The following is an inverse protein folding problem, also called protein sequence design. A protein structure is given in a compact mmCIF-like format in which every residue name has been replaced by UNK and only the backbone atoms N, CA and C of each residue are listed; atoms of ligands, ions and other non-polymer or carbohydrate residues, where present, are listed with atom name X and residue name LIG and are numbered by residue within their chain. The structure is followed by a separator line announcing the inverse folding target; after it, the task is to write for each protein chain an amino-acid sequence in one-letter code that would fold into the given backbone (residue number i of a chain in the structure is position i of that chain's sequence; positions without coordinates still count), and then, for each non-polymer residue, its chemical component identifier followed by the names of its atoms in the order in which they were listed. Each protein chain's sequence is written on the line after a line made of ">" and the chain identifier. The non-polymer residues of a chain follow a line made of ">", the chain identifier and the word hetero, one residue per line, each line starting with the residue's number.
data_IF_131621664211
#
_entry.id   IF_131621664211
#
_cell.length_a   1.000
_cell.length_b   1.000
_cell.length_c   1.000
_cell.angle_alpha   90.00
_cell.angle_beta   90.00
_cell.angle_gamma   90.00
#
_symmetry.space_group_name_H-M   'P 1'
#
loop_
_entity.id
_entity.type
_entity.pdbx_description
1 polymer ?
#
# COMPACT_ATOMS: atom_id res chain seq x y z
N UNK A 1 -19.82 16.68 17.16
CA UNK A 1 -19.15 16.58 15.58
C UNK A 1 -18.21 15.89 14.96
N UNK A 2 -18.55 15.17 14.19
CA UNK A 2 -17.27 13.75 14.03
C UNK A 2 -16.44 14.87 13.10
N UNK A 3 -15.05 15.02 13.32
CA UNK A 3 -14.36 15.94 12.10
C UNK A 3 -14.22 14.97 11.16
N UNK A 4 -14.51 15.39 10.41
CA UNK A 4 -14.34 14.54 8.64
C UNK A 4 -12.90 14.81 8.34
N UNK A 5 -11.79 13.32 8.61
CA UNK A 5 -10.79 13.60 7.84
C UNK A 5 -10.38 14.10 6.52
N UNK A 6 -9.65 14.92 6.29
CA UNK A 6 -9.58 15.31 4.79
C UNK A 6 -7.88 15.18 4.30
N UNK A 7 -7.43 14.76 2.86
CA UNK A 7 -6.54 14.56 2.54
C UNK A 7 -5.58 15.73 2.50
N UNK A 8 -6.03 16.98 2.70
CA UNK A 8 -5.67 18.21 2.39
C UNK A 8 -5.04 19.01 3.99
N UNK A 9 -5.46 18.27 5.11
CA UNK A 9 -5.29 18.56 6.36
C UNK A 9 -4.94 17.81 7.33
N UNK A 10 -5.50 16.26 6.50
CA UNK A 10 -4.82 15.32 7.66
C UNK A 10 -4.16 13.94 7.03
N UNK A 11 -3.71 14.54 5.50
CA UNK A 11 -3.28 13.27 4.96
C UNK A 11 -4.10 12.17 4.26
N UNK A 12 -5.21 11.98 5.11
CA UNK A 12 -5.61 10.56 5.11
C UNK A 12 -7.50 11.19 5.04
N UNK A 13 -8.14 9.98 4.50
CA UNK A 13 -9.45 10.25 4.31
C UNK A 13 -10.18 8.84 4.57
N UNK A 14 -11.57 8.72 4.40
CA UNK A 14 -11.90 7.16 4.64
C UNK A 14 -13.05 6.99 3.95
N UNK A 15 -12.69 5.98 3.45
CA UNK A 15 -14.00 5.58 1.89
C UNK A 15 -14.94 4.37 2.48
N UNK A 16 -15.85 4.39 2.50
CA UNK A 16 -16.84 3.23 2.43
C UNK A 16 -16.77 1.98 1.88
N UNK A 17 -16.78 0.86 2.16
CA UNK A 17 -16.55 -0.35 1.47
C UNK A 17 -17.83 -0.53 0.68
N UNK A 18 -17.58 -1.39 -0.44
CA UNK A 18 -18.76 -1.40 -1.07
C UNK A 18 -19.84 -2.59 -0.44
N UNK A 19 -20.72 -2.97 -0.78
CA UNK A 19 -21.36 -3.90 0.15
C UNK A 19 -20.87 -5.10 0.26
N UNK A 20 -20.48 -5.71 -0.46
CA UNK A 20 -19.44 -6.98 -0.50
C UNK A 20 -18.15 -6.90 -0.01
N UNK A 21 -17.39 -5.40 -0.23
CA UNK A 21 -15.84 -5.80 0.28
C UNK A 21 -15.68 -5.97 1.74
N UNK A 22 -16.26 -5.48 2.89
CA UNK A 22 -16.04 -5.97 4.03
C UNK A 22 -15.84 -7.44 4.02
N UNK A 23 -16.29 -8.40 3.46
CA UNK A 23 -16.28 -9.69 3.60
C UNK A 23 -15.17 -10.23 2.93
N UNK A 24 -15.48 -9.53 1.48
CA UNK A 24 -14.16 -9.80 0.66
C UNK A 24 -12.59 -9.62 1.43
N UNK A 25 -12.20 -8.77 2.14
CA UNK A 25 -11.13 -7.85 2.98
C UNK A 25 -10.65 -9.26 4.22
N UNK A 26 -12.23 -9.71 4.88
CA UNK A 26 -12.34 -10.49 5.81
C UNK A 26 -11.44 -11.70 5.31
N UNK A 27 -12.16 -12.43 4.04
CA UNK A 27 -11.86 -13.23 3.65
C UNK A 27 -10.27 -13.13 3.36
N UNK A 28 -9.64 -12.61 2.51
CA UNK A 28 -8.75 -12.67 2.17
C UNK A 28 -7.45 -12.07 3.24
N UNK A 29 -8.09 -11.90 4.26
CA UNK A 29 -6.84 -12.00 5.89
C UNK A 29 -6.83 -13.13 6.02
N UNK A 30 -7.66 -13.92 6.38
CA UNK A 30 -7.71 -14.75 6.95
C UNK A 30 -7.03 -15.97 5.99
N UNK A 31 -7.24 -16.44 4.92
CA UNK A 31 -6.48 -16.89 3.71
C UNK A 31 -5.18 -16.78 3.69
N UNK A 32 -4.55 -15.19 3.96
CA UNK A 32 -3.29 -14.95 4.24
C UNK A 32 -2.84 -15.66 5.50
N UNK A 33 -4.02 -15.82 6.68
CA UNK A 33 -3.27 -16.29 7.61
C UNK A 33 -3.17 -17.65 7.58
N UNK A 34 -4.01 -18.84 6.55
CA UNK A 34 -3.91 -19.62 6.47
C UNK A 34 -2.22 -20.52 5.46
N UNK A 35 -1.84 -18.97 4.32
CA UNK A 35 -0.53 -19.58 3.79
C UNK A 35 0.26 -19.27 4.55
N UNK A 36 0.58 -18.33 5.49
CA UNK A 36 1.44 -18.05 6.44
C UNK A 36 1.82 -19.49 7.18
N UNK A 37 0.96 -19.87 7.10
CA UNK A 37 1.02 -21.46 8.43
C UNK A 37 1.64 -22.39 7.34
N UNK A 38 1.86 -22.39 5.85
CA UNK A 38 2.59 -23.41 5.11
C UNK A 38 4.08 -23.53 5.93
N UNK A 39 4.81 -25.12 5.32
CA UNK A 39 5.64 -24.99 5.16
C UNK A 39 6.76 -23.67 4.50
N UNK A 40 8.07 -23.44 4.69
CA UNK A 40 8.83 -22.68 3.96
C UNK A 40 9.13 -22.85 2.57
N UNK A 41 9.30 -24.30 2.24
CA UNK A 41 9.39 -24.88 0.95
C UNK A 41 8.09 -24.79 0.32
N UNK A 42 7.17 -24.51 0.64
CA UNK A 42 5.80 -24.44 -0.24
C UNK A 42 6.04 -22.53 -0.58
N UNK A 43 5.96 -22.07 0.44
CA UNK A 43 6.17 -20.38 0.45
C UNK A 43 6.75 -20.17 -1.05
N UNK A 44 8.35 -20.90 -0.79
CA UNK A 44 9.17 -20.58 -1.45
C UNK A 44 8.49 -20.71 -3.23
N UNK A 45 7.82 -21.74 -3.53
CA UNK A 45 7.19 -21.88 -4.72
C UNK A 45 6.73 -20.64 -5.58
N UNK A 46 5.96 -19.80 -4.88
CA UNK A 46 5.75 -18.26 -4.83
C UNK A 46 6.50 -16.85 -4.93
N UNK A 47 7.79 -17.41 -4.80
CA UNK A 47 8.87 -16.24 -4.10
C UNK A 47 9.07 -15.60 -5.89
N UNK A 48 9.26 -14.65 -5.77
CA UNK A 48 9.27 -13.63 -7.82
C UNK A 48 10.93 -13.91 -8.09
N UNK A 49 10.41 -14.32 -9.31
CA UNK A 49 11.92 -14.91 -10.23
C UNK A 49 12.62 -13.53 -10.99
N UNK A 50 11.55 -12.75 -10.85
CA UNK A 50 11.94 -11.00 -11.14
C UNK A 50 12.01 -10.39 -10.27
N UNK A 51 12.90 -9.98 -10.16
CA UNK A 51 13.19 -8.67 -8.70
C UNK A 51 12.83 -7.25 -9.10
N UNK A 52 12.73 -7.09 -10.63
CA UNK A 52 11.84 -6.00 -10.91
C UNK A 52 10.95 -6.14 -11.01
N UNK A 53 10.14 -6.95 -11.08
CA UNK A 53 8.46 -6.70 -10.57
C UNK A 53 8.28 -6.40 -9.69
N UNK A 54 9.27 -7.28 -8.60
CA UNK A 54 8.44 -7.42 -6.77
C UNK A 54 7.21 -7.76 -6.63
N UNK A 55 6.83 -8.37 -7.61
CA UNK A 55 5.84 -9.64 -7.75
C UNK A 55 5.87 -11.12 -7.01
N UNK A 56 5.37 -11.48 -5.90
CA UNK A 56 5.10 -12.81 -5.30
C UNK A 56 5.38 -12.91 -4.44
N UNK A 57 5.55 -13.90 -2.87
CA UNK A 57 6.54 -13.87 -2.02
C UNK A 57 7.63 -13.54 -1.93
N UNK A 58 7.91 -12.79 -0.74
CA UNK A 58 9.23 -12.32 -0.11
C UNK A 58 9.34 -12.51 1.57
N UNK A 59 10.51 -13.02 1.91
CA UNK A 59 10.61 -13.20 3.41
C UNK A 59 11.63 -12.42 3.38
N UNK A 60 11.96 -11.06 3.91
CA UNK A 60 13.03 -9.98 4.84
C UNK A 60 13.53 -10.77 6.05
N UNK A 61 14.67 -10.34 6.59
CA UNK A 61 15.19 -10.12 7.78
C UNK A 61 16.11 -11.64 8.38
N UNK A 62 16.40 -12.42 7.14
CA UNK A 62 17.09 -13.73 7.46
C UNK A 62 18.62 -13.53 7.45
N UNK A 63 19.23 -12.50 7.89
CA UNK A 63 20.91 -12.11 8.45
C UNK A 63 21.60 -12.08 6.91
N UNK A 64 20.99 -12.20 5.14
CA UNK A 64 21.73 -12.31 4.14
C UNK A 64 21.62 -10.72 3.63
N UNK A 65 20.58 -9.55 3.73
CA UNK A 65 20.80 -8.54 3.35
C UNK A 65 20.18 -7.38 4.52
N UNK A 66 20.91 -6.22 4.42
CA UNK A 66 20.95 -5.29 5.57
C UNK A 66 19.45 -4.54 5.64
N UNK A 67 18.61 -5.27 5.42
CA UNK A 67 16.48 -4.63 5.71
C UNK A 67 16.61 -5.22 6.69
N UNK A 68 16.71 -3.45 7.32
CA UNK A 68 15.55 -3.11 8.92
C UNK A 68 14.57 -3.53 8.89
N UNK A 69 13.74 -4.01 7.49
CA UNK A 69 12.76 -4.73 8.18
C UNK A 69 12.45 -6.42 8.21
N UNK A 70 12.11 -6.55 9.23
CA UNK A 70 11.87 -8.17 9.35
C UNK A 70 10.21 -8.35 8.65
N UNK A 71 10.26 -8.82 7.76
CA UNK A 71 8.56 -9.34 7.14
C UNK A 71 8.69 -10.27 6.00
N UNK A 72 7.29 -10.76 6.61
CA UNK A 72 7.48 -11.81 5.04
C UNK A 72 5.51 -10.98 4.09
N UNK A 73 6.06 -10.71 3.14
CA UNK A 73 5.13 -9.87 2.15
C UNK A 73 4.92 -10.61 0.87
N UNK A 74 3.27 -11.08 0.27
CA UNK A 74 3.20 -11.66 -0.69
C UNK A 74 2.66 -10.35 -1.94
N UNK A 75 3.08 -9.72 -3.02
CA UNK A 75 2.79 -8.84 -4.11
C UNK A 75 2.13 -9.71 -4.51
N UNK A 76 0.64 -8.96 -4.99
CA UNK A 76 -0.05 -9.33 -6.10
C UNK A 76 -0.41 -8.54 -7.24
N UNK A 77 -0.50 -9.22 -8.26
CA UNK A 77 -1.42 -7.85 -9.06
C UNK A 77 -2.29 -8.77 -10.39
N UNK A 78 -3.30 -8.07 -10.50
CA UNK A 78 -4.33 -8.80 -11.27
C UNK A 78 -3.58 -9.53 -12.61
N UNK A 79 -2.33 -8.93 -13.21
CA UNK A 79 -1.68 -9.93 -14.26
C UNK A 79 -1.13 -10.93 -13.82
N UNK A 80 -0.38 -11.21 -13.15
CA UNK A 80 -0.17 -12.79 -12.42
C UNK A 80 -1.02 -13.50 -11.46
N UNK A 81 -2.27 -13.23 -11.39
CA UNK A 81 -2.67 -14.07 -10.78
C UNK A 81 -3.18 -15.45 -11.41
N UNK A 82 -2.89 -15.54 -13.12
CA UNK A 82 -3.50 -16.50 -13.28
C UNK A 82 -2.36 -17.96 -13.21
N UNK A 83 -0.61 -16.84 -13.66
CA UNK A 83 0.63 -18.01 -13.40
C UNK A 83 0.25 -18.38 -11.23
N UNK A 84 -0.31 -17.80 -10.62
CA UNK A 84 0.03 -17.68 -9.08
C UNK A 84 -0.94 -19.17 -9.02
N UNK A 85 -2.36 -18.92 -10.03
CA UNK A 85 -3.59 -19.91 -9.56
C UNK A 85 -2.72 -21.40 -9.58
N UNK A 86 -2.00 -20.89 -11.25
CA UNK A 86 -1.13 -22.45 -11.82
C UNK A 86 -0.13 -23.08 -10.80
N UNK A 87 0.52 -22.11 -10.03
CA UNK A 87 1.79 -22.45 -8.68
C UNK A 87 0.89 -22.90 -7.37
N UNK A 88 -0.66 -22.81 -7.18
CA UNK A 88 -1.44 -22.86 -6.41
C UNK A 88 -1.81 -24.19 -6.47
N UNK A 89 -1.72 -24.73 -7.44
CA UNK A 89 -2.62 -26.08 -7.86
C UNK A 89 -2.37 -27.00 -6.86
N UNK A 90 -3.55 -27.88 -6.24
CA UNK A 90 -2.79 -28.29 -5.36
C UNK A 90 -2.30 -28.41 -3.93
N UNK A 91 -2.75 -26.94 -3.64
CA UNK A 91 -2.62 -26.54 -2.61
C UNK A 91 -3.31 -25.94 -1.78
N UNK A 92 -4.51 -26.39 -1.00
CA UNK A 92 -5.44 -25.70 -0.80
C UNK A 92 -5.91 -24.84 0.06
N UNK A 93 -4.79 -24.05 0.60
CA UNK A 93 -4.53 -23.13 1.50
C UNK A 93 -4.29 -21.74 0.34
N UNK A 94 -2.97 -22.45 -0.28
CA UNK A 94 -2.66 -21.31 -1.46
C UNK A 94 -3.58 -20.75 -2.87
N UNK A 95 -4.50 -21.78 -2.86
CA UNK A 95 -5.54 -21.81 -3.70
C UNK A 95 -6.46 -20.81 -3.27
N UNK A 96 -6.86 -20.99 -1.68
CA UNK A 96 -8.11 -20.46 -0.97
C UNK A 96 -7.28 -18.89 -1.34
N UNK A 97 -6.01 -18.88 -1.27
CA UNK A 97 -5.50 -17.31 -0.62
C UNK A 97 -5.54 -16.62 -1.98
N UNK A 98 -5.00 -17.32 -2.90
CA UNK A 98 -5.43 -16.42 -4.54
C UNK A 98 -7.04 -16.45 -4.91
N UNK A 99 -7.66 -17.17 -4.90
CA UNK A 99 -9.20 -17.05 -4.71
C UNK A 99 -9.77 -15.48 -3.75
N UNK A 100 -9.47 -15.78 -2.83
CA UNK A 100 -9.74 -14.33 -2.05
C UNK A 100 -8.99 -13.26 -2.64
N UNK A 101 -7.51 -13.27 -3.02
CA UNK A 101 -6.93 -11.81 -3.38
C UNK A 101 -8.10 -11.77 -4.91
N UNK A 102 -8.12 -12.87 -5.84
CA UNK A 102 -8.76 -12.26 -7.01
C UNK A 102 -10.44 -11.93 -6.63
N UNK A 103 -11.22 -12.07 -6.13
CA UNK A 103 -12.15 -11.52 -5.40
C UNK A 103 -12.06 -10.04 -4.76
N UNK A 104 -11.27 -9.71 -3.90
CA UNK A 104 -10.62 -8.78 -3.33
C UNK A 104 -10.47 -7.40 -4.41
N UNK A 105 -9.28 -7.84 -5.62
CA UNK A 105 -9.24 -6.90 -6.89
C UNK A 105 -10.64 -6.64 -7.23
N UNK A 106 -11.78 -7.12 -7.27
CA UNK A 106 -13.15 -6.86 -7.89
C UNK A 106 -13.63 -5.51 -7.07
N UNK A 107 -12.99 -5.51 -5.61
CA UNK A 107 -13.96 -4.39 -4.35
C UNK A 107 -12.93 -3.36 -5.26
N UNK A 108 -11.82 -3.58 -4.97
CA UNK A 108 -10.62 -2.41 -5.00
C UNK A 108 -10.73 -1.63 -6.44
N UNK A 109 -10.95 -2.54 -7.33
CA UNK A 109 -11.38 -1.42 -8.53
C UNK A 109 -12.49 -0.53 -8.29
N UNK A 110 -13.92 -1.19 -7.69
CA UNK A 110 -15.10 0.03 -7.20
C UNK A 110 -14.29 1.21 -6.30
N UNK A 111 -13.77 1.15 -5.81
CA UNK A 111 -13.37 1.97 -4.61
C UNK A 111 -12.43 2.80 -5.50
N UNK A 112 -11.38 2.32 -5.70
CA UNK A 112 -10.38 3.21 -6.66
C UNK A 112 -11.28 4.27 -7.84
N UNK A 113 -12.52 3.70 -8.26
CA UNK A 113 -13.11 4.67 -8.75
C UNK A 113 -13.75 5.77 -8.27
N UNK A 114 -15.04 5.14 -7.38
CA UNK A 114 -15.44 6.32 -6.41
C UNK A 114 -14.30 6.79 -5.52
N UNK A 115 -13.22 6.64 -4.92
CA UNK A 115 -12.06 7.67 -4.89
C UNK A 115 -11.44 8.51 -5.77
N UNK A 116 -11.19 8.38 -7.42
CA UNK A 116 -11.12 9.23 -7.91
C UNK A 116 -11.92 10.83 -8.58
N UNK A 117 -13.30 10.20 -8.08
CA UNK A 117 -14.04 11.01 -8.13
C UNK A 117 -13.97 12.07 -6.89
N UNK A 118 -14.19 11.34 -5.90
CA UNK A 118 -14.42 12.12 -5.04
C UNK A 118 -12.95 12.77 -4.68
N UNK A 119 -11.63 12.30 -5.60
CA UNK A 119 -10.83 13.42 -5.53
C UNK A 119 -10.81 14.80 -6.70
N UNK A 120 -11.15 14.79 -7.43
CA UNK A 120 -11.73 15.31 -8.42
C UNK A 120 -12.71 16.45 -8.18
N UNK A 121 -13.44 15.89 -7.54
CA UNK A 121 -14.62 16.79 -7.68
C UNK A 121 -14.72 17.31 -6.24
N UNK A 122 -13.70 17.29 -5.03
CA UNK A 122 -13.45 17.58 -3.31
C UNK A 122 -12.14 19.06 -3.90
N UNK A 123 -11.40 18.18 -4.32
CA UNK A 123 -9.79 19.11 -4.68
C UNK A 123 -9.55 19.60 -6.08
N UNK A 124 -10.47 19.75 -6.91
CA UNK A 124 -10.23 20.08 -8.23
C UNK A 124 -9.25 19.94 -8.79
N UNK A 125 -8.78 18.62 -9.04
CA UNK A 125 -7.77 18.07 -9.65
C UNK A 125 -8.13 17.43 -10.62
N UNK A 126 -8.21 18.26 -12.04
CA UNK A 126 -8.45 17.74 -13.08
C UNK A 126 -8.32 16.05 -13.80
N UNK A 127 -8.72 15.81 -14.29
CA UNK A 127 -8.67 14.27 -14.68
C UNK A 127 -8.21 13.33 -13.66
N UNK A 128 -7.96 13.55 -12.62
CA UNK A 128 -7.80 12.72 -11.72
C UNK A 128 -8.65 10.69 -12.00
N UNK A 129 -10.43 11.49 -11.60
CA UNK A 129 -11.09 10.58 -11.77
C UNK A 129 -10.79 8.94 -13.11
N UNK A 130 -10.85 10.12 -14.49
CA UNK A 130 -10.11 9.21 -15.03
C UNK A 130 -8.81 8.39 -15.36
N UNK A 131 -8.05 8.91 -14.73
CA UNK A 131 -6.71 8.44 -14.55
C UNK A 131 -6.63 7.11 -13.32
N UNK A 132 -7.54 7.52 -12.32
CA UNK A 132 -7.90 6.44 -11.17
C UNK A 132 -8.87 5.09 -11.95
N UNK A 133 -9.62 5.60 -12.58
CA UNK A 133 -10.40 4.37 -13.49
C UNK A 133 -9.40 3.39 -14.50
N UNK A 134 -8.66 4.21 -15.14
CA UNK A 134 -7.63 3.74 -15.94
C UNK A 134 -6.45 2.73 -15.34
N UNK A 135 -6.34 3.36 -14.27
CA UNK A 135 -5.44 2.42 -13.26
C UNK A 135 -5.76 1.59 -12.23
N UNK A 136 -7.11 1.27 -12.21
CA UNK A 136 -7.62 0.16 -11.23
C UNK A 136 -7.11 -1.05 -11.56
N UNK A 137 -7.19 -1.50 -12.77
CA UNK A 137 -6.80 -2.62 -13.17
C UNK A 137 -4.93 -2.94 -13.32
N UNK A 138 -3.87 -1.48 -12.84
CA UNK A 138 -2.83 -1.87 -12.49
C UNK A 138 -2.79 -2.02 -11.11
N UNK A 139 -3.41 -2.15 -10.13
CA UNK A 139 -3.42 -2.55 -8.21
C UNK A 139 -2.88 -3.51 -8.25
N UNK A 140 -2.11 -3.06 -7.34
CA UNK A 140 -1.22 -4.17 -6.47
C UNK A 140 -1.50 -3.85 -5.34
N UNK A 141 -1.52 -5.15 -5.07
CA UNK A 141 -2.18 -5.97 -3.15
C UNK A 141 -0.62 -6.39 -2.77
N UNK A 142 -0.79 -5.66 -1.69
CA UNK A 142 0.74 -6.10 -0.39
C UNK A 142 -0.33 -6.87 0.77
N UNK A 143 0.04 -8.29 0.79
CA UNK A 143 -0.40 -8.93 2.06
C UNK A 143 1.37 -8.24 3.34
N UNK A 144 0.65 -8.35 4.21
CA UNK A 144 1.75 -8.11 5.21
C UNK A 144 2.23 -9.10 6.61
N UNK A 145 3.03 -9.50 6.60
CA UNK A 145 2.88 -10.27 8.02
C UNK A 145 4.46 -9.61 8.55
N UNK A 146 4.32 -9.03 9.81
CA UNK A 146 5.51 -8.71 10.53
C UNK A 146 5.59 -9.64 11.49
N UNK A 147 6.72 -10.46 11.90
CA UNK A 147 6.39 -11.12 13.06
C UNK A 147 6.49 -10.11 14.91
N UNK A 148 6.25 -11.50 15.70
CA UNK A 148 6.34 -10.32 17.13
C UNK A 148 8.05 -10.13 17.17
N UNK A 149 8.31 -9.34 17.73
CA UNK A 149 9.08 -8.31 18.05
C UNK A 149 9.14 -7.40 19.28
N UNK A 150 10.16 -6.70 19.92
CA UNK A 150 9.86 -5.29 21.26
C UNK A 150 9.38 -4.64 20.86
N UNK A 151 8.41 -4.35 21.71
CA UNK A 151 7.72 -3.13 21.66
C UNK A 151 8.50 -1.75 21.84
N UNK A 152 7.81 -0.93 21.16
CA UNK A 152 8.06 0.23 20.22
C UNK A 152 9.30 -0.35 19.13
N UNK A 153 9.87 -1.06 18.55
CA UNK A 153 10.29 -1.44 17.79
C UNK A 153 9.48 -0.71 16.40
N UNK A 154 10.10 0.12 15.31
CA UNK A 154 9.84 0.28 14.15
C UNK A 154 10.28 -0.85 13.44
N UNK A 155 9.01 -1.29 12.75
CA UNK A 155 9.61 -2.29 12.02
C UNK A 155 8.85 -2.40 10.17
N UNK A 156 8.20 -0.59 10.46
CA UNK A 156 8.40 -0.26 8.58
C UNK A 156 8.94 1.10 9.13
N UNK A 157 9.75 1.11 8.51
CA UNK A 157 10.56 2.58 8.40
C UNK A 157 10.00 3.97 7.75
N UNK A 158 9.79 4.98 8.45
CA UNK A 158 9.22 6.01 7.77
C UNK A 158 9.87 6.48 6.34
N UNK A 159 8.39 6.50 5.50
CA UNK A 159 8.41 6.53 4.19
C UNK A 159 7.04 6.81 3.40
N UNK A 160 7.09 7.36 2.29
CA UNK A 160 5.94 8.57 1.44
C UNK A 160 5.90 7.25 -0.03
N UNK A 161 4.59 6.74 0.02
CA UNK A 161 4.42 5.37 -0.92
C UNK A 161 4.90 6.31 -2.68
N UNK A 162 5.21 5.77 -3.31
CA UNK A 162 5.75 6.50 -4.61
C UNK A 162 4.62 6.08 -5.78
N UNK A 163 3.39 5.45 -5.80
CA UNK A 163 2.48 5.41 -6.58
C UNK A 163 1.75 6.88 -6.55
N UNK A 164 0.27 6.23 -6.98
CA UNK A 164 -0.32 7.67 -6.95
C UNK A 164 -1.42 7.45 -5.43
N UNK A 165 -1.69 6.47 -5.13
CA UNK A 165 -2.59 6.96 -3.84
C UNK A 165 -2.51 5.28 -3.25
N UNK A 166 -3.17 5.37 -1.96
CA UNK A 166 -2.93 3.50 -1.56
C UNK A 166 -3.88 3.65 -0.49
N UNK A 167 -4.55 2.29 -0.51
CA UNK A 167 -5.84 1.92 0.60
C UNK A 167 -5.17 0.89 1.34
N UNK A 168 -5.36 1.49 2.95
CA UNK A 168 -5.20 0.54 3.98
C UNK A 168 -6.58 -0.25 3.93
N UNK A 169 -6.20 -1.60 3.31
CA UNK A 169 -7.87 -1.84 3.71
C UNK A 169 -7.77 -2.99 4.99
N UNK A 170 -6.62 -3.53 6.12
CA UNK A 170 -6.82 -4.11 6.80
C UNK A 170 -5.74 -4.09 7.96
N UNK A 171 -5.65 -4.39 8.86
CA UNK A 171 -4.72 -4.25 10.13
C UNK A 171 -5.32 -5.13 11.06
N UNK A 172 -4.20 -6.16 11.62
CA UNK A 172 -4.78 -7.32 12.73
C UNK A 172 -4.87 -6.54 14.22
N UNK A 173 -3.98 -5.50 13.84
CA UNK A 173 -3.55 -4.47 15.36
C UNK A 173 -3.67 -3.34 14.72
N UNK A 174 -3.23 -2.48 15.68
CA UNK A 174 -2.53 -0.78 15.64
C UNK A 174 -1.63 -0.76 14.96
N UNK A 175 -0.69 -0.14 14.77
CA UNK A 175 0.91 0.29 14.93
C UNK A 175 0.91 0.83 13.85
N UNK A 176 0.20 1.33 12.37
CA UNK A 176 0.61 2.04 11.22
C UNK A 176 0.50 3.47 12.07
N UNK A 177 1.18 4.82 12.12
CA UNK A 177 1.57 6.04 12.41
C UNK A 177 1.55 6.58 11.27
N UNK A 178 0.88 7.96 10.93
CA UNK A 178 0.97 8.85 9.55
C UNK A 178 1.75 10.01 10.49
N UNK A 179 2.94 10.74 9.46
CA UNK A 179 3.46 11.96 10.33
C UNK A 179 2.33 12.79 9.87
N UNK A 180 2.54 14.02 10.72
CA UNK A 180 1.21 15.03 10.86
C UNK A 180 2.21 16.69 10.08
N UNK A 181 1.38 17.25 9.22
CA UNK A 181 2.51 18.15 8.14
C UNK A 181 3.45 19.13 8.25
N UNK A 182 3.08 18.95 10.12
CA UNK A 182 3.94 20.25 10.43
C UNK A 182 5.47 19.44 10.95
N UNK A 183 5.02 18.08 10.71
CA UNK A 183 6.48 17.04 10.86
C UNK A 183 6.80 16.59 12.53
N UNK A 184 5.68 17.52 13.00
CA UNK A 184 6.18 16.92 14.63
C UNK A 184 5.63 15.74 15.86
N UNK A 185 4.41 15.38 14.65
CA UNK A 185 3.62 14.49 15.69
C UNK A 185 3.60 13.00 15.11
N UNK A 186 3.44 12.28 15.49
CA UNK A 186 2.70 10.71 14.60
C UNK A 186 1.54 10.46 15.31
N UNK A 187 0.51 10.41 14.66
CA UNK A 187 -0.69 10.25 14.83
C UNK A 187 -1.45 8.47 14.55
N UNK A 188 -1.82 7.92 15.32
CA UNK A 188 -2.50 6.67 14.41
C UNK A 188 -3.25 6.25 12.86
N UNK A 189 -3.12 5.90 11.92
CA UNK A 189 -3.85 5.25 11.12
C UNK A 189 -5.01 5.65 11.25
N UNK A 190 -6.20 6.11 10.67
CA UNK A 190 -7.30 5.72 11.38
C UNK A 190 -7.88 4.21 10.66
N UNK A 191 -8.82 3.78 11.56
CA UNK A 191 -9.65 2.57 11.30
C UNK A 191 -10.49 2.53 11.95
N UNK A 192 -11.93 2.25 10.58
CA UNK A 192 -12.83 2.26 10.85
C UNK A 192 -13.41 0.75 10.13
N UNK A 193 -14.81 0.52 11.05
CA UNK A 193 -15.10 -1.00 10.36
C UNK A 193 -15.82 -0.34 9.10
N UNK A 194 -16.03 -1.40 7.77
CA UNK A 194 -16.62 -1.26 7.18
C UNK A 194 -16.04 -0.32 5.83
N UNK A 195 -14.90 0.56 6.14
CA UNK A 195 -13.73 1.52 5.70
C UNK A 195 -12.11 1.04 5.32
N UNK A 196 -11.96 1.60 4.25
CA UNK A 196 -10.93 2.04 3.84
C UNK A 196 -9.41 3.02 4.59
N UNK A 197 -8.71 3.59 5.40
CA UNK A 197 -7.97 4.87 4.95
C UNK A 197 -7.16 4.41 3.98
N UNK A 198 -7.69 6.11 3.31
CA UNK A 198 -7.29 5.72 1.63
C UNK A 198 -6.00 7.85 1.71
N UNK A 199 -4.56 7.18 1.24
CA UNK A 199 -3.79 8.47 1.32
C UNK A 199 -3.21 8.50 0.22
N UNK A 200 -3.22 9.95 -0.20
CA UNK A 200 -2.39 10.38 -1.38
C UNK A 200 -0.95 9.64 -1.27
N UNK A 201 -0.36 9.61 -2.23
CA UNK A 201 1.24 9.23 -2.52
C UNK A 201 1.63 10.16 -3.59
N UNK A 202 3.17 9.88 -4.24
CA UNK A 202 3.83 10.61 -4.44
C UNK A 202 3.04 11.34 -6.03
N UNK A 203 2.54 10.36 -6.93
CA UNK A 203 1.96 11.05 -8.08
C UNK A 203 0.61 11.90 -7.92
N UNK A 204 0.16 11.32 -6.70
CA UNK A 204 -1.10 12.52 -5.99
C UNK A 204 -0.55 14.38 -5.96
N UNK A 205 0.54 13.47 -5.26
CA UNK A 205 1.25 15.38 -4.77
C UNK A 205 1.56 16.10 -6.31
N UNK A 206 2.28 15.37 -6.93
CA UNK A 206 2.79 15.63 -8.15
C UNK A 206 1.45 16.14 -9.07
N UNK A 207 0.43 15.29 -8.88
CA UNK A 207 -0.91 16.14 -10.05
C UNK A 207 -2.07 16.91 -9.46
N UNK A 208 -1.63 17.21 -8.18
CA UNK A 208 -2.54 18.53 -7.24
C UNK A 208 -1.76 19.22 -7.20
N UNK A 209 0.05 19.68 -8.12
CA UNK A 209 0.42 20.39 -7.63
C UNK A 209 0.77 21.08 -6.11
N UNK A 210 0.96 20.01 -5.61
CA UNK A 210 1.40 19.87 -3.69
C UNK A 210 -0.13 20.03 -3.05
N UNK A 211 -1.19 20.23 -3.89
CA UNK A 211 -2.22 20.59 -2.63
C UNK A 211 -2.98 19.16 -1.70
N UNK A 212 -2.45 17.93 -2.19
CA UNK A 212 -2.55 16.79 -1.87
C UNK A 212 -1.32 16.28 -1.75
N UNK A 213 -0.60 16.13 -0.21
CA UNK A 213 0.80 15.64 -0.09
C UNK A 213 0.97 14.22 0.03
N UNK A 214 1.87 13.46 -0.33
CA UNK A 214 1.85 12.07 -0.22
C UNK A 214 2.23 11.94 1.13
N UNK A 215 1.50 11.23 2.16
CA UNK A 215 1.62 10.70 3.21
C UNK A 215 3.14 9.96 3.98
N UNK A 216 3.48 10.53 4.22
CA UNK A 216 4.89 10.06 5.49
C UNK A 216 4.10 9.28 6.53
N UNK A 217 4.45 8.13 6.66
CA UNK A 217 4.15 6.82 7.74
C UNK A 217 4.92 6.00 7.51
N UNK A 218 4.79 5.56 9.17
CA UNK A 218 6.03 4.19 9.75
C UNK A 218 4.81 3.09 10.21
N UNK A 219 5.38 1.42 10.55
CA UNK A 219 4.64 1.28 11.01
C UNK A 219 5.78 0.12 12.47
N UNK A 220 4.92 1.09 13.56
CA UNK A 220 5.52 0.24 15.15
C UNK A 220 5.35 -0.45 15.89
N UNK A 221 5.56 -1.47 16.23
CA UNK A 221 5.46 -2.77 17.21
C UNK A 221 4.64 -1.90 18.39
N UNK A 222 3.38 -3.02 18.68
CA UNK A 222 2.54 -2.09 19.80
C UNK A 222 2.93 -3.56 20.70
N UNK A 223 2.02 -3.92 22.06
CA UNK A 223 1.91 -4.81 22.69
C UNK A 223 1.26 -6.37 21.65
N UNK A 224 0.68 -5.66 21.30
CA UNK A 224 -0.18 -7.27 20.63
C UNK A 224 0.63 -7.56 19.59
N UNK A 225 1.50 -6.67 18.91
CA UNK A 225 2.60 -7.20 17.80
C UNK A 225 3.86 -7.84 18.39
N UNK A 226 3.84 -7.99 20.27
CA UNK A 226 5.03 -8.48 20.80
C UNK A 226 4.91 -9.57 20.75
N UNK A 227 3.39 -10.15 21.08
CA UNK A 227 2.73 -11.75 21.22
C UNK A 227 2.91 -12.24 20.20
N UNK A 228 1.79 -11.73 19.24
CA UNK A 228 1.16 -12.58 17.49
C UNK A 228 1.62 -12.01 16.45
N UNK A 229 2.76 -10.83 16.64
CA UNK A 229 3.17 -10.27 15.52
C UNK A 229 1.72 -9.32 14.64
N UNK A 230 1.86 -8.97 13.57
CA UNK A 230 0.93 -8.15 12.87
C UNK A 230 0.74 -8.12 11.75
N UNK A 231 -0.63 -8.45 11.03
CA UNK A 231 -1.15 -8.87 9.61
C UNK A 231 -1.42 -7.25 9.02
N UNK A 232 -1.13 -7.16 7.95
CA UNK A 232 -1.90 -6.14 6.96
C UNK A 232 -2.00 -6.15 5.91
N UNK A 233 -3.17 -5.54 5.09
CA UNK A 233 -3.29 -5.69 3.43
C UNK A 233 -3.48 -4.17 3.01
N UNK A 234 -2.63 -3.83 1.86
CA UNK A 234 -2.39 -2.75 1.55
C UNK A 234 -2.62 -2.56 0.09
N UNK A 235 -2.94 -1.55 -0.53
CA UNK A 235 -3.60 -1.85 -2.30
C UNK A 235 -2.93 -0.48 -2.71
N UNK A 236 -1.50 -0.33 -3.73
CA UNK A 236 -1.07 0.74 -4.10
C UNK A 236 -1.79 0.81 -5.63
N UNK A 237 -2.54 2.13 -5.72
CA UNK A 237 -2.83 2.53 -7.45
C UNK A 237 -2.15 3.05 -8.13
N UNK A 238 -1.08 2.52 -8.95
CA UNK A 238 -0.44 3.65 -9.70
C UNK A 238 -0.90 4.14 -10.24
N UNK A 239 -0.53 5.66 -10.76
CA UNK A 239 -1.51 7.07 -11.98
C UNK A 239 -0.90 6.29 -13.03
N UNK A 240 -1.55 5.37 -13.92
CA UNK A 240 -0.66 4.94 -15.59
C UNK A 240 -0.69 6.83 -16.11
N UNK A 241 0.33 6.55 -16.94
CA UNK A 241 0.62 7.91 -17.94
C UNK A 241 0.75 9.01 -16.83
N UNK A 242 1.15 8.92 -15.50
CA UNK A 242 2.05 9.76 -14.99
C UNK A 242 3.18 9.47 -14.53
N UNK A 243 4.41 10.76 -14.50
CA UNK A 243 5.71 10.17 -14.26
C UNK A 243 5.32 9.60 -12.99
N UNK A 244 6.78 8.35 -13.15
CA UNK A 244 7.03 8.04 -11.33
C UNK A 244 8.00 8.55 -11.12
N UNK A 245 8.35 8.47 -9.71
CA UNK A 245 9.21 8.99 -8.93
C UNK A 245 10.29 8.46 -9.38
N UNK A 246 11.78 8.91 -9.49
CA UNK A 246 13.12 8.44 -9.50
C UNK A 246 13.35 7.84 -8.43
N UNK A 247 13.27 6.25 -8.35
CA UNK A 247 13.92 6.30 -6.78
C UNK A 247 15.25 5.24 -6.65
N UNK A 248 16.08 5.45 -8.42
CA UNK A 248 17.39 5.00 -8.19
C UNK A 248 18.09 6.34 -8.39
N UNK A 249 17.61 7.40 -8.21
CA UNK A 249 18.42 8.75 -8.15
C UNK A 249 17.87 9.86 -6.87
N UNK A 250 16.62 9.37 -6.27
CA UNK A 250 16.77 10.10 -5.33
C UNK A 250 15.93 9.39 -4.01
N UNK A 251 15.53 8.11 -3.71
CA UNK A 251 14.81 7.17 -2.93
C UNK A 251 15.95 7.29 -1.76
N UNK A 252 17.07 6.77 -1.98
CA UNK A 252 17.96 6.26 -0.32
C UNK A 252 18.24 7.68 0.50
N UNK A 253 18.56 8.72 0.21
CA UNK A 253 18.63 10.59 0.51
C UNK A 253 17.19 10.65 1.31
N UNK A 254 16.26 10.73 0.46
CA UNK A 254 14.75 11.16 0.79
C UNK A 254 13.89 10.26 1.89
N UNK A 255 13.85 9.04 1.45
CA UNK A 255 13.16 8.72 2.00
C UNK A 255 13.84 8.34 3.84
N UNK A 256 15.15 8.82 4.03
CA UNK A 256 15.55 8.87 5.55
C UNK A 256 15.06 9.94 5.97
N UNK A 257 14.21 10.85 5.66
CA UNK A 257 14.34 12.37 6.00
C UNK A 257 12.24 11.90 6.22
N UNK A 258 11.98 11.88 7.34
CA UNK A 258 10.61 11.49 7.43
C UNK A 258 9.80 13.02 7.57
N UNK A 259 8.92 13.16 6.15
CA UNK A 259 8.14 13.98 5.73
C UNK A 259 8.70 14.92 4.74
N UNK A 260 9.80 14.72 4.02
CA UNK A 260 10.83 15.29 3.48
C UNK A 260 10.11 15.96 2.15
N UNK A 261 8.65 15.63 1.56
CA UNK A 261 8.00 15.99 1.08
C UNK A 261 7.07 17.38 1.23
N UNK A 262 6.46 17.39 2.51
CA UNK A 262 6.03 18.01 3.24
C UNK A 262 5.93 19.47 2.73
N UNK A 263 7.23 20.00 2.92
CA UNK A 263 7.70 21.37 2.63
C UNK A 263 8.28 21.97 1.47
N UNK A 264 8.47 20.87 0.56
CA UNK A 264 9.15 20.95 -0.88
C UNK A 264 8.44 21.79 -1.57
N UNK A 265 8.89 22.55 -2.22
CA UNK A 265 8.48 23.76 -3.16
C UNK A 265 7.81 23.09 -4.62
N UNK A 266 6.77 23.14 -5.49
CA UNK A 266 6.25 22.00 -6.36
C UNK A 266 7.41 22.04 -7.61
N UNK A 267 8.38 23.21 -7.57
CA UNK A 267 9.42 22.82 -8.91
C UNK A 267 10.31 21.65 -8.43
N UNK A 268 10.54 21.95 -7.62
CA UNK A 268 11.84 20.96 -6.82
C UNK A 268 10.93 19.47 -6.58
N UNK A 269 9.80 19.53 -6.10
CA UNK A 269 9.19 18.38 -6.22
C UNK A 269 9.03 17.26 -8.03
N UNK A 270 8.61 18.48 -8.56
CA UNK A 270 8.45 17.79 -10.09
C UNK A 270 10.06 17.27 -10.64
N UNK A 271 11.20 17.45 -9.62
CA UNK A 271 12.71 17.37 -10.42
C UNK A 271 12.63 15.57 -9.68
N UNK A 272 12.05 15.49 -8.94
CA UNK A 272 11.89 13.60 -8.87
C UNK A 272 11.54 12.62 -9.33
N UNK A 273 10.69 13.04 -10.20
CA UNK A 273 9.82 12.14 -11.38
C UNK A 273 11.03 12.12 -12.63
N UNK A 274 11.12 10.80 -13.22
CA UNK A 274 11.12 10.85 -14.78
C UNK A 274 10.03 11.27 -15.11
N UNK A 275 10.08 11.39 -16.47
CA UNK A 275 9.39 11.77 -17.61
C UNK A 275 8.54 10.47 -17.62
N UNK A 276 7.33 10.14 -17.98
CA UNK A 276 6.44 9.18 -18.37
C UNK A 276 6.86 8.60 -19.60
N UNK A 277 7.85 7.29 -19.36
CA UNK A 277 7.90 6.67 -20.56
C UNK A 277 6.70 6.33 -21.52
N UNK A 278 6.57 7.30 -22.82
CA UNK A 278 5.30 6.47 -23.30
C UNK A 278 5.39 5.27 -23.54
N UNK A 279 4.54 4.59 -22.73
CA UNK A 279 4.37 2.99 -23.33
C UNK A 279 4.32 2.83 -24.98
N UNK A 280 5.42 2.61 -25.53
CA UNK A 280 5.80 2.25 -26.84
C UNK A 280 4.75 0.38 -26.52
N UNK A 281 3.24 0.50 -27.13
CA UNK A 281 2.63 -0.55 -27.33
C UNK A 281 3.23 -1.33 -28.11
#
# INVERSE_FOLDING_TARGET
>A
METRLSLKTDGVTMVNYPETTKANVAEAAESWKDFLRLPQSVKDIFTAVDLQSGVGYERKGNGERESRDIKENFDITKSNLAELSLKASGIPEAESFIEATRTLFESIEQMAIQFGKHVESTYDVRGFADKAQASANAAFVRFLYYPPVTLGTVIGEPHVDHSGFTFHLYESTDGCDRLSFDKETWLPMPVEEGKAAVFGSMQTQLLSGGEIKGLCHKITANETTTHMGRIAIVCFIPLINTPAYDRKTHGRLQEMTPGFNYTMNPKMFTQLFKPSQSADL
#
